data_IF_778509963957
#
_entry.id   IF_778509963957
#
_cell.length_a   1.000
_cell.length_b   1.000
_cell.length_c   1.000
_cell.angle_alpha   90.00
_cell.angle_beta   90.00
_cell.angle_gamma   90.00
#
_symmetry.space_group_name_H-M   'P 1'
#
loop_
_entity.id
_entity.type
_entity.pdbx_description
1 polymer ?
#
# COMPACT_ATOMS: atom_id res chain seq x y z
N UNK A 1 22.53 -31.24 6.49
CA UNK A 1 22.24 -30.80 8.33
C UNK A 1 23.25 -29.90 8.73
N UNK A 2 22.93 -28.53 8.60
CA UNK A 2 23.49 -27.73 9.13
C UNK A 2 22.68 -26.91 9.98
N UNK A 3 22.89 -26.97 11.38
CA UNK A 3 22.78 -26.47 12.07
C UNK A 3 22.27 -25.00 12.54
N UNK A 4 21.33 -24.42 12.36
CA UNK A 4 20.61 -23.35 12.78
C UNK A 4 20.91 -22.75 13.91
N UNK A 5 21.74 -21.94 14.85
CA UNK A 5 22.07 -21.69 16.17
C UNK A 5 21.32 -20.41 15.81
N UNK A 6 20.41 -20.45 16.45
CA UNK A 6 19.52 -19.40 16.31
C UNK A 6 18.61 -18.26 17.52
N UNK A 7 19.28 -16.64 17.34
CA UNK A 7 19.28 -15.89 18.62
C UNK A 7 18.22 -14.91 18.24
N UNK A 8 17.51 -15.04 17.42
CA UNK A 8 16.20 -14.59 16.78
C UNK A 8 15.22 -14.66 18.12
N UNK A 9 14.78 -13.84 18.89
CA UNK A 9 14.09 -13.44 20.07
C UNK A 9 12.67 -13.03 19.38
N UNK A 10 11.67 -13.50 19.88
CA UNK A 10 10.34 -12.99 19.03
C UNK A 10 9.67 -12.67 20.16
N UNK A 11 9.42 -11.43 20.36
CA UNK A 11 8.69 -10.26 21.43
C UNK A 11 7.03 -10.41 20.77
N UNK A 12 6.27 -11.12 21.70
CA UNK A 12 5.14 -11.21 21.83
C UNK A 12 4.67 -10.13 22.52
N UNK A 13 3.43 -9.23 21.06
CA UNK A 13 2.52 -8.05 22.02
C UNK A 13 2.32 -8.09 23.00
N UNK A 14 2.00 -7.18 23.96
CA UNK A 14 1.38 -7.24 25.27
C UNK A 14 0.05 -6.46 24.70
N UNK A 15 -0.78 -6.13 23.73
CA UNK A 15 -1.89 -5.59 23.34
C UNK A 15 -2.56 -7.07 23.39
N UNK A 16 -3.91 -7.37 24.15
CA UNK A 16 -4.39 -8.31 23.61
C UNK A 16 -5.90 -8.41 22.55
N UNK A 17 -5.12 -7.31 21.49
CA UNK A 17 -5.97 -7.14 20.17
C UNK A 17 -5.10 -7.42 19.12
N UNK A 18 -3.71 -7.50 19.15
CA UNK A 18 -2.75 -7.61 18.30
C UNK A 18 -1.88 -8.96 18.41
N UNK A 19 -1.86 -9.57 17.29
CA UNK A 19 -1.63 -10.63 16.78
C UNK A 19 -0.20 -10.73 17.06
N UNK A 20 0.69 -11.64 18.00
CA UNK A 20 1.85 -11.82 18.72
C UNK A 20 2.91 -11.74 17.99
N UNK A 21 2.76 -11.84 16.75
CA UNK A 21 4.05 -12.34 15.86
C UNK A 21 4.57 -10.69 14.36
N UNK A 22 4.79 -9.56 15.18
CA UNK A 22 4.41 -8.50 14.09
C UNK A 22 5.87 -7.92 14.25
N UNK A 23 7.22 -8.48 15.31
CA UNK A 23 8.00 -7.73 15.80
C UNK A 23 8.98 -9.11 15.88
N UNK A 24 10.33 -8.49 15.57
CA UNK A 24 11.14 -9.36 15.59
C UNK A 24 12.80 -8.22 16.20
N UNK A 25 13.17 -9.01 17.22
CA UNK A 25 14.76 -8.26 17.45
C UNK A 25 15.71 -9.21 17.03
N UNK A 26 16.80 -8.78 15.99
CA UNK A 26 17.75 -8.69 15.31
C UNK A 26 19.20 -8.31 15.70
N UNK A 27 20.08 -8.89 16.51
CA UNK A 27 21.20 -7.77 16.56
C UNK A 27 22.32 -9.64 17.07
N UNK A 28 23.41 -9.29 17.02
CA UNK A 28 24.72 -10.04 16.95
C UNK A 28 24.64 -11.64 16.66
N UNK A 29 23.73 -11.35 15.18
CA UNK A 29 23.57 -12.73 14.59
C UNK A 29 24.64 -13.23 13.15
N UNK A 30 25.60 -12.25 13.39
CA UNK A 30 27.09 -11.90 12.34
C UNK A 30 26.44 -12.35 10.79
N UNK A 31 25.67 -11.30 11.17
CA UNK A 31 24.67 -10.97 9.97
C UNK A 31 25.33 -10.26 9.01
N UNK A 32 26.06 -10.91 7.49
CA UNK A 32 27.00 -10.14 6.04
C UNK A 32 26.08 -9.43 6.09
N UNK A 33 26.60 -9.03 4.82
CA UNK A 33 25.83 -7.96 3.66
C UNK A 33 24.74 -8.94 2.84
N UNK A 34 25.32 -10.18 1.91
CA UNK A 34 24.57 -11.03 1.85
C UNK A 34 23.31 -11.66 2.81
N UNK A 35 23.52 -12.16 4.05
CA UNK A 35 22.87 -12.51 4.59
C UNK A 35 21.35 -11.61 4.96
N UNK A 36 22.30 -10.22 5.06
CA UNK A 36 20.92 -8.69 4.73
C UNK A 36 20.07 -9.29 3.90
N UNK A 37 21.02 -9.38 2.47
CA UNK A 37 19.79 -9.18 1.44
C UNK A 37 19.13 -10.58 1.14
N UNK A 38 19.19 -11.58 1.73
CA UNK A 38 18.66 -12.55 1.87
C UNK A 38 17.64 -12.49 2.60
N UNK A 39 17.43 -11.65 3.88
CA UNK A 39 16.44 -11.29 4.60
C UNK A 39 15.15 -9.97 3.56
N UNK A 40 15.85 -9.15 2.48
CA UNK A 40 15.15 -8.44 2.23
C UNK A 40 14.32 -9.09 1.04
N UNK A 41 14.87 -10.19 0.50
CA UNK A 41 14.22 -11.21 -0.46
C UNK A 41 12.73 -11.56 0.08
N UNK A 42 13.20 -11.97 1.10
CA UNK A 42 11.92 -12.34 2.11
C UNK A 42 10.93 -11.82 2.51
N UNK A 43 11.78 -10.93 2.85
CA UNK A 43 10.50 -9.65 3.15
C UNK A 43 9.81 -8.74 2.06
N UNK A 44 10.53 -9.35 0.80
CA UNK A 44 9.35 -8.95 -0.44
C UNK A 44 8.18 -9.59 -0.05
N UNK A 45 8.05 -10.69 0.14
CA UNK A 45 6.86 -11.74 -0.42
C UNK A 45 6.15 -11.83 1.23
N UNK A 46 6.66 -11.26 2.41
CA UNK A 46 6.28 -11.87 3.83
C UNK A 46 6.15 -10.01 4.03
N UNK A 47 4.28 -9.73 4.25
CA UNK A 47 3.27 -8.94 4.54
C UNK A 47 2.76 -9.03 5.99
N UNK A 48 3.50 -9.28 7.52
CA UNK A 48 2.92 -9.56 7.98
C UNK A 48 3.90 -8.77 9.67
N UNK A 49 5.06 -8.81 9.21
CA UNK A 49 6.36 -8.40 9.88
C UNK A 49 6.08 -7.21 9.70
N UNK A 50 6.09 -6.06 10.63
CA UNK A 50 5.80 -5.09 10.77
C UNK A 50 7.12 -4.25 11.40
N UNK A 51 7.53 -4.58 12.27
CA UNK A 51 8.88 -4.18 12.95
C UNK A 51 10.05 -5.30 13.07
N UNK A 52 11.15 -4.86 12.85
CA UNK A 52 12.62 -5.56 13.47
C UNK A 52 13.40 -4.67 14.20
N UNK A 53 13.59 -4.57 15.10
CA UNK A 53 15.04 -4.19 15.73
C UNK A 53 16.21 -3.83 15.03
N UNK A 54 16.96 -2.77 15.19
CA UNK A 54 17.73 -1.98 14.71
C UNK A 54 19.44 -2.95 14.64
N UNK A 55 19.32 -3.43 13.92
CA UNK A 55 21.06 -4.95 13.97
C UNK A 55 22.22 -3.87 13.86
N UNK A 56 22.63 -3.05 14.95
CA UNK A 56 23.71 -2.49 15.23
C UNK A 56 25.09 -3.13 14.80
N UNK A 57 25.01 -4.15 15.64
CA UNK A 57 26.20 -4.71 15.62
C UNK A 57 26.82 -5.19 14.03
N UNK A 58 25.30 -5.93 13.74
CA UNK A 58 25.44 -6.44 12.38
C UNK A 58 25.99 -5.70 11.33
N UNK A 59 24.75 -4.66 11.17
CA UNK A 59 25.31 -3.61 10.46
C UNK A 59 26.62 -2.86 10.59
N UNK A 60 27.13 -3.04 11.39
CA UNK A 60 28.41 -1.83 11.71
C UNK A 60 29.48 -3.04 10.82
N UNK A 61 29.00 -4.33 11.04
CA UNK A 61 30.29 -4.89 10.80
C UNK A 61 29.70 -5.37 9.07
N UNK A 62 28.73 -5.42 8.75
CA UNK A 62 28.93 -5.52 7.45
C UNK A 62 29.01 -4.22 6.76
N UNK A 63 28.55 -2.93 7.42
CA UNK A 63 29.09 -1.57 6.58
C UNK A 63 30.78 -1.52 6.83
N UNK A 64 31.78 -2.15 7.06
CA UNK A 64 32.73 -2.41 7.06
C UNK A 64 33.70 -2.81 5.95
N UNK A 65 32.53 -4.11 5.66
CA UNK A 65 33.35 -4.54 4.28
C UNK A 65 32.76 -4.04 3.34
N UNK A 66 31.71 -3.46 3.13
CA UNK A 66 30.70 -3.33 1.81
C UNK A 66 29.91 -2.38 2.29
N UNK A 67 29.78 -0.75 2.36
CA UNK A 67 29.22 0.01 2.83
C UNK A 67 28.14 0.31 2.13
N UNK A 68 28.30 0.53 0.66
CA UNK A 68 27.26 1.06 -0.41
C UNK A 68 26.44 -0.18 -0.36
N UNK A 69 26.31 -1.59 -0.68
CA UNK A 69 25.42 -2.69 -0.56
C UNK A 69 24.72 -2.99 0.49
N UNK A 70 25.72 -2.68 2.11
CA UNK A 70 25.38 -2.60 3.34
C UNK A 70 23.62 -1.90 3.54
N UNK A 71 23.69 -0.53 2.58
CA UNK A 71 23.10 0.64 3.12
C UNK A 71 22.01 0.05 2.08
N UNK A 72 22.16 0.02 0.86
CA UNK A 72 20.74 -0.42 -0.18
C UNK A 72 19.79 -1.48 0.35
N UNK A 73 20.87 -2.20 0.93
CA UNK A 73 19.80 -3.69 1.08
C UNK A 73 19.17 -3.44 2.45
N UNK A 74 19.83 -2.81 3.35
CA UNK A 74 18.93 -2.38 4.82
C UNK A 74 17.76 -1.17 4.29
N UNK A 75 18.11 -0.56 3.65
CA UNK A 75 16.72 0.74 3.00
C UNK A 75 15.40 -0.57 2.67
N UNK A 76 15.82 -1.28 1.73
CA UNK A 76 15.15 -2.07 1.03
C UNK A 76 14.25 -3.00 2.21
N UNK A 77 14.72 -3.61 3.72
CA UNK A 77 14.36 -3.91 4.43
C UNK A 77 13.56 -3.06 5.39
N UNK A 78 13.85 -1.81 5.68
CA UNK A 78 13.46 -0.71 5.95
C UNK A 78 11.63 -0.46 5.31
N UNK A 79 11.91 -0.25 3.74
CA UNK A 79 10.54 -0.27 3.01
C UNK A 79 10.14 -0.92 2.89
N UNK A 80 10.07 -2.78 3.31
CA UNK A 80 9.74 -3.45 3.48
C UNK A 80 8.70 -3.81 4.93
N UNK A 81 9.41 -3.14 6.03
CA UNK A 81 8.60 -3.10 7.29
C UNK A 81 7.50 -2.09 7.24
N UNK A 82 7.84 -0.66 6.70
CA UNK A 82 7.20 0.39 6.36
C UNK A 82 5.86 -0.09 5.38
N UNK A 83 6.22 -0.83 4.55
CA UNK A 83 5.08 -1.17 3.49
C UNK A 83 4.11 -2.47 4.51
N UNK A 84 4.30 -2.95 5.55
CA UNK A 84 3.69 -3.78 6.07
C UNK A 84 3.08 -2.95 7.31
N UNK A 85 3.82 -2.08 8.06
CA UNK A 85 3.08 -0.82 8.69
C UNK A 85 1.81 -0.46 8.04
N UNK A 86 1.74 -0.11 6.86
CA UNK A 86 0.46 0.70 6.22
C UNK A 86 -0.29 -0.44 5.56
N UNK A 87 0.12 -1.44 4.84
CA UNK A 87 -0.46 -2.64 4.27
C UNK A 87 -1.76 -3.07 5.56
N UNK A 88 -2.89 -2.83 6.29
CA UNK A 88 -3.67 -3.07 6.41
C UNK A 88 -4.42 -3.49 5.02
N UNK A 89 -3.76 -4.99 4.57
CA UNK A 89 -5.06 -5.29 3.72
C UNK A 89 -5.67 -6.17 4.27
N UNK A 90 -6.90 -5.00 4.46
CA UNK A 90 -7.93 -5.20 5.92
C UNK A 90 -9.19 -5.37 4.60
N UNK A 91 -9.47 -5.08 3.48
CA UNK A 91 -10.17 -5.15 2.44
C UNK A 91 -10.94 -5.90 2.35
N UNK A 92 -10.27 -7.23 1.72
CA UNK A 92 -10.66 -7.88 1.05
C UNK A 92 -11.35 -9.39 1.35
N UNK A 93 -10.71 -9.78 2.68
CA UNK A 93 -10.98 -11.11 3.24
C UNK A 93 -12.46 -10.49 4.47
N UNK A 94 -12.17 -9.05 4.82
CA UNK A 94 -13.62 -9.00 5.65
C UNK A 94 -14.26 -8.47 4.82
N UNK A 95 -14.81 -8.42 3.07
CA UNK A 95 -15.66 -8.28 2.50
C UNK A 95 -16.14 -9.76 1.80
N UNK A 96 -15.27 -10.40 1.69
CA UNK A 96 -15.63 -11.75 1.64
C UNK A 96 -15.99 -12.30 2.46
N UNK A 97 -15.95 -11.95 3.65
CA UNK A 97 -16.68 -12.86 4.74
C UNK A 97 -18.25 -12.25 5.08
N UNK A 98 -17.81 -10.39 4.84
CA UNK A 98 -19.17 -9.77 4.79
C UNK A 98 -20.44 -10.25 3.79
N UNK A 99 -20.32 -10.45 2.46
CA UNK A 99 -20.89 -11.08 1.03
C UNK A 99 -21.50 -12.23 2.12
N UNK A 100 -20.41 -13.27 2.04
CA UNK A 100 -21.02 -14.59 2.38
C UNK A 100 -21.95 -14.65 3.91
N UNK A 101 -21.87 -14.15 4.48
CA UNK A 101 -22.54 -13.82 5.45
C UNK A 101 -23.58 -13.57 5.08
N UNK A 102 -23.83 -12.85 4.64
CA UNK A 102 -25.18 -11.73 3.51
C UNK A 102 -26.05 -13.32 3.03
N UNK A 103 -25.21 -13.79 2.02
CA UNK A 103 -25.79 -14.81 0.87
C UNK A 103 -25.91 -15.88 1.74
N UNK A 104 -25.35 -16.12 2.63
CA UNK A 104 -25.63 -17.48 3.53
C UNK A 104 -26.49 -17.00 5.14
N UNK A 105 -27.29 -15.38 5.09
CA UNK A 105 -28.03 -15.37 5.45
C UNK A 105 -29.37 -16.20 5.65
N UNK A 106 -29.72 -16.41 6.91
CA UNK A 106 -31.53 -16.95 7.25
C UNK A 106 -32.11 -15.46 6.34
N UNK A 107 -31.94 -14.75 6.34
CA UNK A 107 -33.14 -14.04 5.52
C UNK A 107 -33.01 -13.83 4.36
N UNK A 108 -31.87 -14.05 3.44
CA UNK A 108 -31.36 -14.87 2.16
C UNK A 108 -32.42 -15.45 1.87
N UNK A 109 -32.11 -16.99 2.47
CA UNK A 109 -32.97 -17.93 2.66
C UNK A 109 -34.57 -17.72 2.66
N UNK A 110 -34.96 -17.01 3.33
CA UNK A 110 -36.19 -16.35 3.50
C UNK A 110 -36.81 -15.83 2.06
N UNK A 111 -35.65 -14.60 2.07
CA UNK A 111 -36.06 -13.81 1.01
C UNK A 111 -36.34 -14.76 -0.55
N UNK A 112 -35.50 -16.08 -1.06
CA UNK A 112 -35.81 -16.74 -1.94
C UNK A 112 -36.90 -17.78 -1.73
N UNK A 113 -37.09 -18.09 -0.55
CA UNK A 113 -38.56 -18.59 -0.47
C UNK A 113 -39.88 -17.82 -0.64
N UNK A 114 -39.27 -16.58 -0.43
CA UNK A 114 -40.70 -15.39 -0.60
C UNK A 114 -40.78 -15.52 -1.78
N UNK A 115 -39.82 -15.14 -2.56
CA UNK A 115 -39.75 -15.18 -4.34
C UNK A 115 -40.31 -16.47 -4.71
N UNK A 116 -40.05 -17.07 -4.53
CA UNK A 116 -40.68 -18.95 -5.20
C UNK A 116 -42.00 -18.64 -5.07
N UNK A 117 -42.58 -18.34 -3.96
CA UNK A 117 -44.33 -18.20 -3.52
C UNK A 117 -44.89 -16.89 -4.25
N UNK A 118 -44.48 -15.84 -4.44
CA UNK A 118 -44.73 -14.69 -5.13
C UNK A 118 -44.73 -15.71 -6.73
N UNK A 119 -43.84 -15.94 -7.04
CA UNK A 119 -43.86 -16.22 -8.52
C UNK A 119 -44.59 -16.71 -8.65
N UNK A 120 -45.51 -18.59 -7.90
CA UNK A 120 -46.08 -19.31 -8.16
C UNK A 120 -47.99 -18.44 -8.08
N UNK A 121 -48.12 -17.47 -7.00
CA UNK A 121 -49.20 -16.77 -7.08
C UNK A 121 -49.40 -15.58 -8.65
N UNK A 122 -48.28 -15.24 -8.59
CA UNK A 122 -48.34 -14.24 -10.49
C UNK A 122 -48.70 -14.81 -11.14
N UNK A 123 -48.35 -16.59 -11.16
CA UNK A 123 -48.89 -17.78 -12.08
C UNK A 123 -50.25 -17.74 -12.42
N UNK A 124 -51.02 -18.04 -11.10
CA UNK A 124 -52.24 -18.31 -11.01
C UNK A 124 -52.71 -17.18 -11.36
N UNK A 125 -52.64 -16.04 -11.12
CA UNK A 125 -53.01 -14.68 -11.62
C UNK A 125 -53.08 -14.58 -12.93
N UNK A 126 -52.05 -14.56 -13.85
CA UNK A 126 -51.82 -14.51 -15.43
C UNK A 126 -53.48 -14.67 -16.17
N UNK A 127 -54.11 -15.31 -15.72
CA UNK A 127 -54.89 -15.26 -16.56
C UNK A 127 -56.70 -13.98 -16.23
N UNK A 128 -56.22 -13.26 -15.16
CA UNK A 128 -57.21 -12.61 -14.51
C UNK A 128 -57.06 -11.45 -15.10
N UNK A 129 -58.55 -10.71 -15.78
CA UNK A 129 -58.66 -9.70 -16.44
C UNK A 129 -58.73 -8.79 -16.14
N UNK A 130 -58.56 -8.35 -14.75
CA UNK A 130 -59.05 -7.58 -14.09
C UNK A 130 -57.53 -6.47 -13.67
N UNK A 131 -57.92 -5.08 -14.43
CA UNK A 131 -56.90 -4.52 -14.50
C UNK A 131 -55.75 -3.66 -13.00
N UNK A 132 -56.69 -3.72 -11.53
CA UNK A 132 -55.93 -4.19 -10.51
C UNK A 132 -55.36 -5.22 -9.86
N UNK A 133 -55.95 -6.47 -10.83
CA UNK A 133 -54.98 -7.80 -10.74
C UNK A 133 -53.78 -7.91 -11.37
N UNK A 134 -54.01 -6.87 -12.55
CA UNK A 134 -52.44 -7.05 -13.62
C UNK A 134 -51.34 -6.25 -12.77
N UNK A 135 -51.91 -4.94 -12.51
CA UNK A 135 -50.99 -3.87 -12.05
C UNK A 135 -50.19 -4.60 -10.16
N UNK A 136 -50.77 -5.16 -9.30
CA UNK A 136 -50.50 -5.89 -8.81
C UNK A 136 -49.26 -6.79 -8.73
N UNK A 137 -49.94 -7.69 -9.76
CA UNK A 137 -48.68 -8.40 -10.64
C UNK A 137 -47.79 -8.01 -11.26
N UNK A 138 -47.82 -6.98 -11.66
CA UNK A 138 -46.61 -6.38 -12.56
C UNK A 138 -45.49 -5.69 -11.55
N UNK A 139 -46.02 -5.16 -10.11
CA UNK A 139 -45.88 -4.66 -9.25
C UNK A 139 -44.82 -5.50 -8.34
N UNK A 140 -45.28 -6.93 -8.02
CA UNK A 140 -44.43 -7.96 -7.74
C UNK A 140 -44.01 -8.39 -8.20
N UNK A 141 -43.90 -8.37 -9.51
CA UNK A 141 -42.37 -8.77 -10.37
C UNK A 141 -41.27 -8.24 -10.26
N UNK A 142 -41.45 -6.99 -10.04
CA UNK A 142 -40.74 -5.70 -9.80
C UNK A 142 -40.05 -5.91 -8.80
N UNK A 143 -40.78 -6.50 -7.50
CA UNK A 143 -40.37 -6.72 -6.06
C UNK A 143 -39.47 -7.60 -6.41
N UNK A 144 -40.03 -8.93 -7.09
CA UNK A 144 -39.25 -10.26 -6.95
C UNK A 144 -37.40 -9.77 -7.77
N UNK A 145 -37.76 -9.17 -8.83
CA UNK A 145 -36.79 -8.47 -9.39
C UNK A 145 -35.78 -7.57 -8.38
N UNK A 146 -36.31 -6.64 -7.89
CA UNK A 146 -35.42 -6.27 -6.68
C UNK A 146 -34.94 -6.62 -5.95
N UNK A 147 -35.68 -8.12 -5.23
CA UNK A 147 -35.16 -8.72 -4.46
C UNK A 147 -33.92 -9.56 -4.72
N UNK A 148 -33.88 -10.09 -5.88
CA UNK A 148 -32.94 -11.03 -6.62
C UNK A 148 -31.70 -10.29 -7.18
N UNK A 149 -31.69 -8.96 -7.17
CA UNK A 149 -30.95 -8.16 -7.27
C UNK A 149 -29.88 -7.44 -6.15
N UNK A 150 -30.68 -8.08 -5.19
CA UNK A 150 -30.11 -7.32 -3.76
C UNK A 150 -28.81 -8.01 -3.06
N UNK A 151 -28.86 -9.02 -4.40
CA UNK A 151 -27.47 -10.64 -3.98
C UNK A 151 -26.44 -9.81 -4.34
N UNK A 152 -26.73 -9.19 -5.36
CA UNK A 152 -25.16 -8.21 -6.27
C UNK A 152 -25.26 -6.76 -5.39
N UNK A 153 -26.07 -6.52 -5.06
CA UNK A 153 -26.08 -4.70 -4.85
C UNK A 153 -24.53 -4.72 -3.66
N UNK A 154 -24.25 -5.66 -2.48
CA UNK A 154 -23.07 -5.62 -1.76
C UNK A 154 -21.61 -5.45 -2.78
N UNK A 155 -21.76 -6.77 -3.53
CA UNK A 155 -20.50 -6.81 -4.24
C UNK A 155 -20.51 -5.49 -5.23
N UNK A 156 -21.15 -5.17 -5.82
CA UNK A 156 -21.30 -4.27 -6.66
C UNK A 156 -20.99 -2.87 -6.16
N UNK A 157 -21.39 -2.81 -4.78
CA UNK A 157 -20.87 -1.89 -3.97
C UNK A 157 -19.71 -1.31 -3.36
N UNK A 158 -19.11 -2.95 -3.08
CA UNK A 158 -17.84 -2.68 -2.82
C UNK A 158 -16.81 -2.61 -3.82
N UNK A 159 -17.03 -3.14 -4.55
CA UNK A 159 -16.06 -3.13 -6.17
C UNK A 159 -16.17 -1.22 -6.29
N UNK A 160 -17.88 -0.53 -6.64
CA UNK A 160 -17.05 0.61 -6.44
C UNK A 160 -16.24 1.49 -5.30
N UNK A 161 -16.20 0.89 -4.10
CA UNK A 161 -15.65 1.74 -2.96
C UNK A 161 -14.29 1.13 -3.22
N UNK A 162 -13.69 0.09 -4.09
CA UNK A 162 -12.84 0.03 -4.05
C UNK A 162 -12.19 0.97 -5.28
N UNK A 163 -12.94 0.98 -6.63
CA UNK A 163 -12.65 1.60 -7.41
C UNK A 163 -12.45 3.15 -7.45
N UNK A 164 -13.26 3.73 -6.66
CA UNK A 164 -12.83 5.46 -5.67
C UNK A 164 -11.58 5.46 -5.14
N UNK A 165 -11.72 4.12 -4.46
CA UNK A 165 -9.80 4.19 -3.65
C UNK A 165 -8.71 3.85 -4.47
N UNK A 166 -8.78 3.41 -5.37
CA UNK A 166 -7.82 3.13 -6.08
C UNK A 166 -6.65 4.00 -7.08
N UNK A 167 -8.42 4.54 -8.12
CA UNK A 167 -8.41 5.36 -9.03
C UNK A 167 -9.44 6.55 -8.74
N UNK A 168 -9.84 6.62 -7.88
CA UNK A 168 -10.42 8.13 -7.31
C UNK A 168 -10.07 9.46 -7.32
N UNK A 169 -10.59 10.26 -7.88
CA UNK A 169 -10.06 11.70 -8.01
C UNK A 169 -9.22 12.60 -6.97
N UNK A 170 -9.14 11.76 -5.49
CA UNK A 170 -8.19 12.32 -4.44
C UNK A 170 -6.83 11.59 -4.96
N UNK A 171 -6.73 10.13 -5.36
CA UNK A 171 -5.80 9.46 -6.00
C UNK A 171 -4.89 10.06 -7.52
N UNK A 172 -5.38 10.19 -7.81
CA UNK A 172 -5.38 11.38 -9.26
C UNK A 172 -4.72 12.89 -9.05
N UNK A 173 -5.20 13.44 -7.70
CA UNK A 173 -4.85 14.65 -7.29
C UNK A 173 -3.52 14.46 -6.69
N UNK A 174 -3.32 13.51 -5.89
CA UNK A 174 -1.72 13.58 -4.93
C UNK A 174 -1.24 12.54 -6.19
N UNK A 175 -1.55 11.95 -7.28
CA UNK A 175 -0.47 11.86 -8.31
C UNK A 175 0.29 12.99 -8.80
N UNK A 176 -0.82 14.04 -8.98
CA UNK A 176 0.14 15.30 -9.87
C UNK A 176 0.92 15.72 -8.89
N UNK A 177 0.16 16.24 -7.73
CA UNK A 177 1.09 16.54 -6.25
C UNK A 177 2.27 15.95 -6.40
N UNK A 178 2.40 15.05 -6.65
CA UNK A 178 3.42 14.22 -6.17
C UNK A 178 4.84 14.24 -7.44
N UNK A 179 4.47 14.56 -8.33
CA UNK A 179 4.83 15.24 -9.88
C UNK A 179 5.17 16.55 -10.04
N UNK A 180 4.72 17.21 -9.44
CA UNK A 180 4.90 18.55 -8.94
C UNK A 180 5.74 19.12 -7.62
N UNK A 181 5.59 18.28 -6.62
CA UNK A 181 6.54 18.71 -5.52
C UNK A 181 8.05 18.11 -6.26
N UNK A 182 7.55 16.96 -7.57
CA UNK A 182 9.16 16.38 -7.61
C UNK A 182 9.82 17.28 -8.90
N UNK A 183 9.17 18.07 -9.12
CA UNK A 183 9.88 19.04 -9.95
C UNK A 183 10.55 20.27 -9.38
N UNK A 184 9.35 20.85 -7.85
CA UNK A 184 9.93 21.54 -7.32
C UNK A 184 11.22 21.43 -6.51
N UNK A 185 11.11 20.45 -5.99
CA UNK A 185 12.41 19.67 -5.41
C UNK A 185 13.60 19.24 -6.15
N UNK A 186 13.41 19.04 -7.42
CA UNK A 186 14.75 19.23 -8.54
C UNK A 186 15.30 20.89 -8.54
N UNK A 187 14.02 21.40 -8.93
CA UNK A 187 14.62 22.96 -8.86
C UNK A 187 14.73 23.64 -7.55
N UNK A 188 14.80 23.52 -6.48
CA UNK A 188 15.49 23.61 -5.40
C UNK A 188 16.51 23.46 -5.09
N UNK A 189 17.27 22.18 -5.46
CA UNK A 189 18.35 21.75 -5.39
C UNK A 189 19.27 22.03 -6.65
N UNK A 190 18.85 22.53 -7.70
CA UNK A 190 19.62 22.90 -8.49
C UNK A 190 19.84 24.76 -8.07
N UNK A 191 19.22 25.37 -7.52
CA UNK A 191 18.98 26.51 -7.36
C UNK A 191 20.66 26.49 -5.84
N UNK A 192 20.60 25.86 -5.24
CA UNK A 192 21.34 25.17 -4.05
C UNK A 192 22.35 25.40 -5.05
N UNK A 193 22.67 24.17 -5.81
CA UNK A 193 23.81 24.29 -6.74
C UNK A 193 24.85 25.36 -7.27
N UNK A 194 23.79 26.12 -8.00
CA UNK A 194 24.29 27.08 -8.92
C UNK A 194 24.98 28.11 -7.74
N UNK A 195 23.53 28.17 -6.57
CA UNK A 195 24.72 28.71 -5.03
C UNK A 195 25.92 29.06 -4.79
N UNK A 196 25.97 27.42 -4.92
CA UNK A 196 27.33 26.84 -4.24
C UNK A 196 28.80 27.16 -4.89
N UNK A 197 28.04 26.78 -6.61
CA UNK A 197 29.13 26.96 -7.35
C UNK A 197 29.60 28.19 -7.41
N UNK A 198 28.60 29.37 -7.37
CA UNK A 198 29.04 30.98 -7.43
C UNK A 198 29.63 31.03 -6.07
N UNK A 199 29.43 30.55 -5.33
CA UNK A 199 30.06 30.90 -3.89
C UNK A 199 31.29 30.12 -3.97
N UNK A 200 31.49 28.99 -4.05
CA UNK A 200 33.36 28.54 -4.87
C UNK A 200 33.95 28.97 -5.58
N UNK A 201 33.44 29.97 -6.79
CA UNK A 201 34.18 30.91 -7.52
C UNK A 201 34.71 32.14 -6.57
N UNK A 202 34.05 33.00 -6.17
CA UNK A 202 34.05 34.39 -5.23
C UNK A 202 35.25 33.73 -4.33
N UNK A 203 34.75 32.53 -3.34
CA UNK A 203 36.14 32.25 -2.21
C UNK A 203 37.71 31.78 -2.58
N UNK A 204 37.14 30.54 -4.08
CA UNK A 204 38.30 29.88 -4.16
C UNK A 204 38.68 29.63 -5.99
N UNK A 205 38.87 31.03 -6.63
CA UNK A 205 39.05 31.08 -8.00
C UNK A 205 40.25 30.02 -8.49
N UNK A 206 41.26 29.81 -7.67
CA UNK A 206 42.45 28.85 -8.09
C UNK A 206 42.09 28.06 -8.03
N UNK A 207 40.81 27.35 -7.63
CA UNK A 207 40.63 25.93 -7.00
C UNK A 207 39.82 25.70 -8.34
N UNK A 208 38.81 27.05 -8.49
CA UNK A 208 37.45 26.48 -9.68
C UNK A 208 38.49 26.92 -10.91
N UNK A 209 39.19 27.59 -11.30
CA UNK A 209 40.04 27.52 -12.49
C UNK A 209 40.75 26.39 -12.86
N UNK A 210 41.45 25.52 -11.79
CA UNK A 210 41.67 24.40 -11.93
C UNK A 210 41.00 22.91 -12.33
N UNK A 211 39.24 23.25 -11.57
CA UNK A 211 38.41 22.47 -11.41
C UNK A 211 37.76 22.58 -13.39
N UNK A 212 37.60 23.65 -13.67
CA UNK A 212 37.06 24.21 -15.80
C UNK A 212 37.54 23.38 -16.16
N UNK A 213 39.34 23.09 -15.92
CA UNK A 213 39.61 22.37 -16.90
C UNK A 213 39.63 20.53 -16.88
N UNK A 214 38.63 20.83 -15.88
CA UNK A 214 37.69 19.00 -15.81
C UNK A 214 36.71 19.55 -15.72
N UNK A 215 36.13 19.87 -16.66
CA UNK A 215 34.01 20.09 -16.76
C UNK A 215 33.45 19.27 -16.78
N UNK A 216 34.58 17.84 -16.99
CA UNK A 216 32.76 16.63 -16.33
C UNK A 216 32.70 16.58 -15.20
N UNK A 217 33.46 17.25 -14.19
CA UNK A 217 32.81 16.96 -12.61
C UNK A 217 31.74 17.93 -11.97
N UNK A 218 31.36 19.19 -12.71
CA UNK A 218 30.21 20.03 -11.94
C UNK A 218 28.95 19.14 -13.26
N UNK A 219 29.20 19.24 -13.96
CA UNK A 219 28.45 17.99 -15.20
C UNK A 219 27.92 16.88 -14.55
N UNK A 220 28.32 16.10 -13.75
CA UNK A 220 28.31 14.94 -12.87
C UNK A 220 28.04 14.63 -11.33
N UNK A 221 28.41 16.46 -11.30
CA UNK A 221 27.36 16.77 -9.37
C UNK A 221 25.78 16.87 -9.81
N UNK A 222 25.51 17.33 -11.22
CA UNK A 222 24.47 17.94 -11.14
C UNK A 222 23.69 16.92 -11.61
N UNK A 223 23.88 15.72 -12.00
CA UNK A 223 23.64 14.13 -12.01
C UNK A 223 23.65 13.81 -10.75
N UNK A 224 23.68 13.80 -10.27
CA UNK A 224 23.94 13.09 -8.81
C UNK A 224 23.07 13.65 -7.97
N UNK A 225 22.39 15.07 -7.85
CA UNK A 225 22.24 15.90 -6.80
C UNK A 225 20.00 15.35 -7.42
N UNK A 226 20.30 14.58 -7.14
CA UNK A 226 18.72 13.98 -7.25
C UNK A 226 17.83 13.41 -6.01
N UNK A 227 16.86 14.21 -5.67
CA UNK A 227 16.01 12.79 -4.65
C UNK A 227 15.63 12.22 -5.25
N UNK A 228 15.70 10.46 -5.12
CA UNK A 228 15.00 9.53 -5.56
C UNK A 228 13.09 9.88 -6.00
N UNK A 229 12.90 9.37 -7.03
CA UNK A 229 11.77 10.39 -7.15
C UNK A 229 10.66 8.97 -6.41
N UNK A 230 11.09 8.23 -6.05
CA UNK A 230 10.33 6.75 -5.53
C UNK A 230 9.81 7.77 -3.47
N UNK A 231 10.64 8.33 -3.35
CA UNK A 231 10.62 8.72 -1.86
C UNK A 231 9.59 9.22 -1.67
N UNK A 232 9.11 10.97 -2.67
CA UNK A 232 8.18 11.91 -2.76
C UNK A 232 6.83 11.30 -3.22
N UNK A 233 7.17 9.90 -4.31
CA UNK A 233 6.03 8.96 -4.73
C UNK A 233 5.13 8.32 -3.36
N UNK A 234 6.39 7.85 -2.13
CA UNK A 234 5.77 7.03 -1.40
C UNK A 234 5.29 7.88 0.01
N UNK A 235 5.88 9.25 0.23
CA UNK A 235 5.50 9.96 0.96
C UNK A 235 3.95 10.66 0.31
N UNK A 236 3.62 10.65 -0.79
CA UNK A 236 2.05 11.40 -1.38
C UNK A 236 0.83 10.30 -1.72
N UNK A 237 1.80 9.42 -2.21
CA UNK A 237 0.92 8.44 -2.64
C UNK A 237 0.31 6.94 -1.85
N UNK A 238 1.62 6.92 -0.99
CA UNK A 238 1.59 5.86 -0.26
C UNK A 238 1.13 6.32 1.20
N UNK A 239 1.91 7.11 1.79
CA UNK A 239 1.32 7.48 3.14
C UNK A 239 0.19 8.31 3.06
N UNK A 240 0.04 9.39 2.34
CA UNK A 240 -1.11 10.88 2.41
C UNK A 240 -2.06 10.16 2.12
N UNK A 241 -1.76 9.44 0.74
CA UNK A 241 -3.23 8.63 0.20
C UNK A 241 -3.68 7.52 0.64
N UNK A 242 -3.44 6.73 1.70
CA UNK A 242 -3.74 5.94 2.36
C UNK A 242 -4.24 6.25 3.59
N UNK A 243 -3.84 7.48 4.45
CA UNK A 243 -4.73 8.17 5.95
C UNK A 243 -5.65 8.82 5.12
N UNK A 244 -5.81 9.40 4.07
CA UNK A 244 -7.01 10.08 3.57
C UNK A 244 -7.86 9.07 2.88
N UNK A 245 -7.70 8.16 2.52
CA UNK A 245 -8.38 6.88 2.26
C UNK A 245 -9.41 6.18 3.79
N UNK A 246 -8.14 5.61 4.76
CA UNK A 246 -8.51 5.59 5.99
C UNK A 246 -9.88 6.33 6.96
N UNK A 247 -9.69 7.87 6.52
CA UNK A 247 -10.89 8.77 7.25
C UNK A 247 -11.69 8.87 6.41
N UNK A 248 -12.12 8.33 5.00
CA UNK A 248 -13.20 7.81 4.20
C UNK A 248 -13.89 7.24 4.46
N UNK A 249 -13.34 5.75 5.15
CA UNK A 249 -13.49 4.81 5.14
C UNK A 249 -14.80 4.61 6.75
#
# INVERSE_FOLDING_TARGET
>A
MGTWEVGASWQPNKDPASCPYRSISWDRNSTTAQGFQDIARALENNYTLKFMSFPMSDITAAYRSTPERTDEVWQRIQWCLLRNGHSQKFPQEQAFRLHQGLVTSTAEQMMSRLCVRVQEEVRALRGCPADSVQEEVLYARELMKEAKNSRALFPSLYELGHILANDGPVRHRLESLSTEVSKAVDKELQVILDSMVSLTQELCPRAMQAAEGHNKLLGSVSERVTVPRNFIRGALLEQAGQDIHNKLK
#
